data_IF_230779446097
#
_entry.id   IF_230779446097
#
_cell.length_a   1.000
_cell.length_b   1.000
_cell.length_c   1.000
_cell.angle_alpha   90.00
_cell.angle_beta   90.00
_cell.angle_gamma   90.00
#
_symmetry.space_group_name_H-M   'P 1'
#
loop_
_entity.id
_entity.type
_entity.pdbx_description
1 polymer ?
#
# COMPACT_ATOMS: atom_id res chain seq x y z
N UNK A 1 38.68 -4.73 9.73
CA UNK A 1 38.45 -5.74 9.21
C UNK A 1 36.70 -5.79 9.71
N UNK A 2 35.64 -5.85 9.10
CA UNK A 2 34.39 -6.02 9.24
C UNK A 2 33.89 -7.83 9.58
N UNK A 3 33.38 -7.99 10.95
CA UNK A 3 33.40 -9.24 11.16
C UNK A 3 32.04 -10.13 10.40
N UNK A 4 32.83 -10.51 9.44
CA UNK A 4 31.83 -11.25 8.14
C UNK A 4 30.83 -12.32 8.97
N UNK A 5 30.97 -12.60 10.33
CA UNK A 5 29.73 -13.21 10.83
C UNK A 5 29.00 -12.46 11.71
N UNK A 6 29.22 -11.50 11.98
CA UNK A 6 28.03 -11.10 12.88
C UNK A 6 26.52 -11.26 11.82
N UNK A 7 25.43 -11.06 12.88
CA UNK A 7 24.11 -11.35 11.79
C UNK A 7 23.52 -9.87 11.38
N UNK A 8 23.11 -9.44 10.81
CA UNK A 8 22.64 -8.54 10.18
C UNK A 8 20.85 -7.95 11.48
N UNK A 9 20.83 -7.15 11.20
CA UNK A 9 19.82 -6.63 11.72
C UNK A 9 18.76 -6.73 10.49
N UNK A 10 17.36 -7.40 10.81
CA UNK A 10 16.29 -7.80 10.13
C UNK A 10 15.22 -6.69 9.67
N UNK A 11 14.37 -7.01 8.87
CA UNK A 11 12.96 -6.12 8.36
C UNK A 11 12.54 -6.78 8.52
N UNK A 12 11.08 -7.43 9.06
CA UNK A 12 10.54 -8.25 8.28
C UNK A 12 9.10 -7.69 7.54
N UNK A 13 8.04 -7.85 6.88
CA UNK A 13 7.08 -7.88 6.13
C UNK A 13 6.72 -8.96 4.70
N UNK A 14 5.46 -8.40 4.52
CA UNK A 14 4.94 -9.12 3.51
C UNK A 14 5.40 -9.06 2.13
N UNK A 15 5.69 -10.38 1.46
CA UNK A 15 5.74 -10.27 0.12
C UNK A 15 5.49 -9.18 -1.10
N UNK A 16 4.11 -9.11 -0.39
CA UNK A 16 3.48 -8.25 -1.46
C UNK A 16 4.03 -6.24 -1.11
N UNK A 17 4.77 -6.30 -0.51
CA UNK A 17 5.38 -5.12 -0.75
C UNK A 17 5.94 -4.14 -1.66
N UNK A 18 6.28 -2.82 -1.57
CA UNK A 18 6.88 -2.29 -2.79
C UNK A 18 8.53 -2.01 -2.26
N UNK A 19 8.99 -2.23 -3.76
CA UNK A 19 10.30 -2.20 -4.02
C UNK A 19 11.13 -1.51 -2.98
N UNK A 20 10.69 -0.46 -2.56
CA UNK A 20 11.00 0.65 -2.06
C UNK A 20 11.43 0.27 -0.83
N UNK A 21 11.03 -0.83 0.15
CA UNK A 21 11.79 -1.88 0.93
C UNK A 21 13.01 -2.64 0.49
N UNK A 22 12.81 -3.64 -0.43
CA UNK A 22 14.00 -3.63 -0.89
C UNK A 22 15.31 -2.96 -1.15
N UNK A 23 14.87 -1.81 -1.55
CA UNK A 23 16.21 -0.76 -1.61
C UNK A 23 16.47 -0.41 -0.21
N UNK A 24 15.44 -0.32 0.49
CA UNK A 24 16.10 0.31 2.05
C UNK A 24 16.53 -0.44 2.43
N UNK A 25 16.38 -1.87 2.45
CA UNK A 25 16.95 -2.84 3.24
C UNK A 25 18.37 -3.04 2.60
N UNK A 26 18.90 -3.32 0.99
CA UNK A 26 19.91 -3.11 0.40
C UNK A 26 20.58 -2.16 0.79
N UNK A 27 20.39 -1.18 0.99
CA UNK A 27 21.24 0.57 0.81
C UNK A 27 21.74 0.14 2.15
N UNK A 28 21.02 0.15 3.28
CA UNK A 28 21.06 -0.04 4.42
C UNK A 28 21.82 -1.02 5.14
N UNK A 29 22.45 -2.21 4.38
CA UNK A 29 23.02 -3.44 4.98
C UNK A 29 22.25 -4.37 6.06
N UNK A 30 20.54 -4.31 5.67
CA UNK A 30 19.52 -4.68 6.61
C UNK A 30 19.27 -5.90 5.81
N UNK A 31 18.77 -7.16 6.20
CA UNK A 31 18.20 -8.74 6.23
C UNK A 31 16.87 -8.09 5.78
N UNK A 32 16.06 -8.42 4.49
CA UNK A 32 15.04 -8.22 4.16
C UNK A 32 14.25 -9.39 4.22
N UNK A 33 13.37 -9.95 5.53
CA UNK A 33 12.46 -10.95 5.78
C UNK A 33 11.37 -11.06 5.20
N UNK A 34 10.84 -11.69 4.06
CA UNK A 34 9.14 -11.54 3.39
C UNK A 34 8.98 -13.05 3.72
N UNK A 35 7.61 -12.57 4.69
CA UNK A 35 6.40 -13.46 5.06
C UNK A 35 5.60 -13.48 3.67
N UNK A 36 5.48 -15.20 3.13
CA UNK A 36 5.22 -15.33 1.67
C UNK A 36 3.48 -15.32 1.54
N UNK A 37 2.89 -14.47 0.63
CA UNK A 37 1.60 -14.68 0.32
C UNK A 37 1.17 -16.36 0.07
N UNK A 38 -0.12 -16.46 -0.05
CA UNK A 38 -0.74 -17.21 -0.31
C UNK A 38 -2.54 -17.22 -0.80
N UNK A 39 -3.03 -18.22 -1.54
CA UNK A 39 -4.38 -18.08 -2.05
C UNK A 39 -5.15 -17.48 -0.50
N UNK A 40 -5.08 -18.11 0.63
CA UNK A 40 -5.20 -17.65 1.76
C UNK A 40 -5.25 -16.78 2.48
N UNK A 41 -4.00 -15.88 1.82
CA UNK A 41 -3.53 -14.99 2.23
C UNK A 41 -2.97 -13.91 1.79
N UNK A 42 -3.71 -13.28 0.88
CA UNK A 42 -3.35 -12.15 0.13
C UNK A 42 -2.76 -10.64 0.99
N UNK A 43 -2.98 -10.33 2.23
CA UNK A 43 -2.24 -9.73 2.57
C UNK A 43 -1.08 -10.61 4.04
N UNK A 44 -0.43 -9.81 4.70
CA UNK A 44 0.74 -10.78 5.84
C UNK A 44 -0.36 -11.73 6.38
N UNK A 45 0.78 -12.38 6.53
CA UNK A 45 0.27 -14.08 6.99
C UNK A 45 0.28 -13.58 8.49
N UNK A 46 -0.31 -13.10 9.51
CA UNK A 46 -0.13 -13.48 11.07
C UNK A 46 0.08 -14.77 11.74
N UNK A 47 -0.41 -15.47 11.28
CA UNK A 47 -0.27 -17.02 11.84
C UNK A 47 1.34 -17.25 11.75
N UNK A 48 1.96 -17.02 11.11
CA UNK A 48 3.31 -17.14 10.74
C UNK A 48 4.41 -16.42 10.80
N UNK A 49 3.81 -15.20 10.81
CA UNK A 49 4.90 -14.08 10.71
C UNK A 49 5.86 -13.98 12.21
N UNK A 50 5.47 -14.11 13.09
CA UNK A 50 6.63 -14.43 14.43
C UNK A 50 7.44 -15.42 14.32
N UNK A 51 7.90 -16.05 12.87
CA UNK A 51 9.04 -17.19 13.06
C UNK A 51 9.56 -16.52 12.08
N UNK A 52 9.89 -15.29 11.63
CA UNK A 52 10.46 -14.72 11.18
C UNK A 52 11.07 -13.60 11.66
N UNK A 53 10.56 -13.46 12.86
CA UNK A 53 11.29 -12.05 13.86
C UNK A 53 12.38 -12.82 15.02
N UNK A 54 13.23 -12.22 15.50
CA UNK A 54 14.10 -12.38 16.16
C UNK A 54 14.69 -11.59 17.11
N UNK A 55 15.98 -11.38 17.93
CA UNK A 55 16.66 -10.58 18.37
C UNK A 55 17.81 -9.72 17.82
N UNK A 56 17.63 -10.02 16.67
CA UNK A 56 17.91 -8.56 15.17
C UNK A 56 17.04 -8.22 14.34
N UNK A 57 15.68 -8.15 14.79
CA UNK A 57 14.79 -7.93 13.94
C UNK A 57 14.66 -6.14 14.41
N UNK A 58 14.86 -5.21 13.66
CA UNK A 58 14.28 -4.20 14.20
C UNK A 58 13.08 -3.67 13.68
N UNK A 59 12.15 -4.01 13.48
CA UNK A 59 10.83 -4.14 13.16
C UNK A 59 10.08 -4.41 12.03
N UNK A 60 9.30 -4.54 11.97
CA UNK A 60 7.71 -5.60 11.24
C UNK A 60 7.32 -3.87 10.63
N UNK A 61 7.10 -4.25 8.94
CA UNK A 61 6.34 -3.05 8.03
C UNK A 61 4.85 -3.96 7.95
N UNK A 62 3.80 -3.00 8.31
CA UNK A 62 3.00 -3.48 7.97
C UNK A 62 2.22 -2.15 6.73
N UNK A 63 1.86 -3.11 6.35
CA UNK A 63 1.17 -2.43 4.66
C UNK A 63 -0.53 -2.23 4.64
N UNK A 64 -1.04 -0.93 4.83
CA UNK A 64 -1.91 -0.53 4.53
C UNK A 64 -2.35 -0.26 3.17
N UNK A 65 -2.54 -0.75 2.11
CA UNK A 65 -3.02 -0.84 0.80
C UNK A 65 -1.78 -1.63 0.25
N UNK A 66 -1.40 -2.78 -0.17
CA UNK A 66 -0.62 -4.04 -0.75
C UNK A 66 -0.66 -3.26 -2.33
N UNK A 67 0.63 -3.38 -2.80
CA UNK A 67 0.80 -2.90 -4.08
C UNK A 67 0.03 -3.07 -4.90
N UNK A 68 -0.10 -4.96 -5.18
CA UNK A 68 -0.11 -5.88 -5.74
C UNK A 68 -1.90 -5.97 -5.84
N UNK A 69 -2.77 -6.45 -4.77
CA UNK A 69 -3.73 -6.37 -4.34
C UNK A 69 -4.55 -5.55 -4.26
N UNK A 70 -3.96 -4.30 -3.44
CA UNK A 70 -4.45 -3.53 -2.88
C UNK A 70 -5.56 -3.65 -1.26
N UNK A 71 -5.20 -5.15 -0.65
CA UNK A 71 -5.68 -5.84 0.56
C UNK A 71 -4.73 -4.45 1.64
N UNK A 72 -5.56 -4.68 2.68
CA UNK A 72 -4.69 -4.20 3.91
C UNK A 72 -3.97 -5.70 4.55
N UNK A 73 -2.72 -4.87 5.42
CA UNK A 73 -2.50 -6.17 6.44
C UNK A 73 -3.32 -5.68 8.08
N UNK A 74 -3.27 -6.89 8.71
CA UNK A 74 -4.46 -6.65 9.60
C UNK A 74 -3.08 -5.96 10.79
N UNK A 75 -3.43 -4.63 11.20
CA UNK A 75 -1.96 -3.87 12.09
C UNK A 75 -2.06 -4.28 13.28
N UNK A 76 -3.62 -4.36 13.70
CA UNK A 76 -4.00 -4.84 15.26
C UNK A 76 -3.91 -5.71 15.62
N UNK A 77 -4.13 -7.08 14.76
CA UNK A 77 -2.96 -8.45 14.84
C UNK A 77 -1.46 -8.10 15.13
N UNK A 78 -0.97 -7.54 14.37
CA UNK A 78 0.18 -7.45 14.28
C UNK A 78 0.92 -6.76 15.34
N UNK A 79 0.38 -5.43 15.68
CA UNK A 79 0.52 -4.83 17.39
C UNK A 79 0.44 -5.99 18.19
N UNK A 80 -1.00 -6.70 18.41
CA UNK A 80 -0.81 -7.63 19.71
C UNK A 80 0.35 -8.55 20.28
N UNK A 81 0.82 -8.99 18.50
CA UNK A 81 1.85 -10.32 18.15
C UNK A 81 2.92 -9.63 18.85
N UNK A 82 3.59 -8.23 18.13
CA UNK A 82 4.66 -7.88 18.61
C UNK A 82 3.94 -7.49 19.87
N UNK A 83 3.68 -6.67 20.74
CA UNK A 83 3.19 -6.98 22.14
C UNK A 83 3.38 -7.78 22.91
N UNK A 84 3.10 -9.26 22.72
CA UNK A 84 3.18 -10.47 23.48
C UNK A 84 4.95 -10.80 23.36
N UNK A 85 5.27 -10.28 22.07
CA UNK A 85 7.27 -11.12 21.73
C UNK A 85 7.77 -9.59 22.62
N UNK A 86 7.80 -8.55 22.58
CA UNK A 86 8.17 -7.59 23.62
C UNK A 86 8.51 -7.56 25.25
N UNK A 87 7.13 -8.30 25.55
CA UNK A 87 7.04 -9.07 26.96
C UNK A 87 7.75 -9.86 27.69
N UNK A 88 8.51 -10.57 26.08
CA UNK A 88 8.49 -11.95 26.72
C UNK A 88 10.26 -12.13 26.30
N UNK A 89 10.61 -11.29 25.71
CA UNK A 89 12.15 -10.78 24.96
C UNK A 89 13.10 -9.65 25.51
N UNK A 90 14.12 -9.38 25.56
CA UNK A 90 15.20 -7.94 26.28
C UNK A 90 15.18 -7.56 24.97
N UNK A 91 14.57 -7.48 23.69
CA UNK A 91 14.97 -7.26 22.64
C UNK A 91 13.58 -5.89 22.40
N UNK A 92 12.98 -5.04 21.85
CA UNK A 92 11.98 -4.33 21.33
C UNK A 92 11.76 -4.31 19.61
N UNK A 93 10.85 -5.00 19.35
CA UNK A 93 10.07 -4.90 17.95
C UNK A 93 9.37 -3.82 17.87
N UNK A 94 9.00 -2.68 17.00
CA UNK A 94 8.59 -1.71 16.21
C UNK A 94 7.76 -2.13 15.43
N UNK A 95 6.38 -1.40 15.07
CA UNK A 95 5.74 -1.54 13.62
C UNK A 95 5.72 -0.41 13.04
N UNK A 96 6.45 -0.29 11.69
CA UNK A 96 6.28 0.68 10.73
C UNK A 96 4.61 0.90 9.97
N UNK A 97 4.22 1.27 9.69
CA UNK A 97 3.43 1.82 8.75
C UNK A 97 3.36 1.71 7.42
N UNK A 98 3.46 0.96 6.42
CA UNK A 98 3.49 1.55 5.35
C UNK A 98 1.82 1.72 4.70
N UNK A 99 1.41 3.18 5.15
CA UNK A 99 0.26 3.89 4.68
C UNK A 99 0.41 4.69 3.05
N UNK A 100 1.03 4.28 2.32
CA UNK A 100 1.34 5.02 1.15
C UNK A 100 -0.11 5.47 0.85
N UNK A 101 -0.61 4.36 0.15
CA UNK A 101 -1.90 4.33 0.12
C UNK A 101 -3.33 4.96 0.96
N UNK A 102 -3.23 3.83 1.79
CA UNK A 102 -4.31 3.79 2.60
C UNK A 102 -4.15 5.12 3.88
N UNK A 103 -3.29 5.49 3.94
CA UNK A 103 -3.39 6.57 5.05
C UNK A 103 -3.77 7.85 4.70
N UNK A 104 -3.38 8.34 3.66
CA UNK A 104 -4.75 9.36 3.05
C UNK A 104 -6.67 9.12 2.81
N UNK A 105 -6.91 7.61 3.13
CA UNK A 105 -7.91 7.31 2.87
C UNK A 105 -8.62 6.44 3.92
N UNK A 106 -8.04 5.45 4.64
CA UNK A 106 -9.07 5.04 5.55
C UNK A 106 -9.57 5.83 6.61
N UNK A 107 -8.54 6.81 7.08
CA UNK A 107 -8.89 7.87 8.33
C UNK A 107 -11.22 8.40 7.79
N UNK A 108 -10.90 8.66 6.56
CA UNK A 108 -12.05 9.41 6.09
C UNK A 108 -13.20 8.30 6.05
N UNK A 109 -12.59 6.91 5.64
CA UNK A 109 -13.74 5.84 4.81
C UNK A 109 -14.42 5.18 6.04
N UNK A 110 -13.22 4.71 6.20
CA UNK A 110 -13.29 3.53 7.91
C UNK A 110 -12.42 4.29 9.43
N UNK A 111 -13.06 5.15 10.15
CA UNK A 111 -12.16 5.98 11.02
C UNK A 111 -12.52 4.82 12.26
N UNK A 112 -12.91 4.13 12.29
CA UNK A 112 -12.65 3.30 13.64
C UNK A 112 -12.07 1.75 13.38
N UNK A 113 -11.59 2.13 12.57
CA UNK A 113 -10.47 0.99 12.17
C UNK A 113 -9.27 0.80 12.52
N UNK A 114 -8.48 0.37 13.91
CA UNK A 114 -7.36 0.40 14.18
C UNK A 114 -6.35 0.13 13.17
N UNK A 115 -5.45 0.90 12.82
CA UNK A 115 -4.10 0.59 12.08
C UNK A 115 -3.24 1.91 12.45
N UNK A 116 -3.76 3.09 13.31
CA UNK A 116 -2.28 4.11 13.76
C UNK A 116 -1.75 4.20 14.51
N UNK A 117 -1.67 5.21 15.55
CA UNK A 117 -0.86 5.77 16.67
C UNK A 117 -1.93 4.91 17.68
N UNK A 118 -3.28 4.53 17.70
CA UNK A 118 -3.77 4.23 18.51
C UNK A 118 -3.24 3.13 18.92
N UNK A 119 -2.87 2.03 18.33
CA UNK A 119 -1.53 1.40 18.26
C UNK A 119 -1.05 1.44 19.07
N UNK A 120 0.05 0.69 20.40
CA UNK A 120 1.14 1.10 21.39
C UNK A 120 2.47 1.49 20.61
N UNK A 121 2.22 0.00 19.64
CA UNK A 121 3.72 -0.34 19.15
C UNK A 121 3.65 -0.09 17.49
N UNK A 122 2.83 1.04 17.00
CA UNK A 122 3.34 1.37 15.94
C UNK A 122 3.78 3.04 16.21
N UNK A 123 5.21 2.74 15.75
CA UNK A 123 5.68 4.16 15.99
C UNK A 123 6.34 5.19 14.78
N UNK A 124 5.93 4.82 13.72
CA UNK A 124 6.29 5.51 12.50
C UNK A 124 5.01 5.20 11.23
N UNK A 125 4.57 6.36 10.13
CA UNK A 125 3.57 5.96 9.81
C UNK A 125 4.26 7.39 8.33
N UNK A 126 4.19 6.41 7.52
CA UNK A 126 4.26 7.36 5.88
C UNK A 126 3.03 7.19 5.02
N UNK A 127 2.96 8.04 4.03
CA UNK A 127 2.22 8.81 3.25
C UNK A 127 2.30 8.96 2.01
N UNK A 128 1.81 9.17 0.75
CA UNK A 128 1.92 9.91 -0.98
C UNK A 128 0.71 10.46 -0.46
N UNK A 129 1.08 11.70 -0.62
CA UNK A 129 0.30 12.58 -0.88
C UNK A 129 -0.63 12.66 -2.62
N UNK A 130 0.24 12.06 -3.53
CA UNK A 130 -0.39 11.72 -4.92
C UNK A 130 -0.95 10.27 -5.36
N UNK A 131 -1.26 9.87 -4.34
CA UNK A 131 -2.16 8.60 -4.21
C UNK A 131 -3.34 9.45 -3.39
N UNK A 132 -4.28 8.70 -2.57
CA UNK A 132 -5.36 9.63 -2.14
C UNK A 132 -5.31 11.01 -1.60
N UNK A 133 -4.11 11.34 -1.12
CA UNK A 133 -3.71 12.86 -0.55
C UNK A 133 -4.67 13.82 -1.51
N UNK A 134 -4.54 13.70 -3.56
CA UNK A 134 -5.17 14.13 -3.93
C UNK A 134 -4.37 15.22 -4.75
N UNK A 135 -2.88 14.91 -5.17
CA UNK A 135 -2.23 15.84 -5.27
C UNK A 135 -1.12 15.47 -6.52
N UNK A 136 -0.11 16.06 -7.03
CA UNK A 136 0.57 15.67 -7.50
C UNK A 136 1.85 14.49 -7.57
N UNK A 137 2.46 13.85 -8.07
CA UNK A 137 3.82 13.40 -7.62
C UNK A 137 5.07 14.26 -7.30
N UNK A 138 5.54 14.12 -5.63
CA UNK A 138 6.67 15.15 -5.36
C UNK A 138 6.39 15.28 -3.74
N UNK A 139 5.36 14.66 -3.16
CA UNK A 139 5.20 14.68 -1.59
C UNK A 139 4.89 13.53 -0.85
N UNK A 140 6.17 13.48 -0.22
CA UNK A 140 5.13 12.28 0.68
C UNK A 140 5.37 12.34 2.18
N UNK A 141 4.84 12.21 3.27
CA UNK A 141 4.51 12.67 4.63
C UNK A 141 4.76 11.37 5.74
N UNK A 142 5.97 11.84 6.68
CA UNK A 142 6.61 10.93 7.59
C UNK A 142 5.67 11.23 8.72
N UNK A 143 5.40 10.50 9.45
CA UNK A 143 4.83 10.61 11.24
C UNK A 143 5.68 10.12 11.72
N UNK A 144 5.81 10.12 12.86
CA UNK A 144 6.62 9.59 13.86
C UNK A 144 5.44 9.35 15.42
N UNK A 145 5.28 9.06 16.17
CA UNK A 145 4.53 8.67 17.22
C UNK A 145 5.44 9.77 18.14
N UNK A 146 6.49 9.63 18.38
CA UNK A 146 7.30 10.45 19.05
C UNK A 146 8.55 11.15 18.85
N UNK A 147 8.92 12.26 19.49
CA UNK A 147 10.28 12.69 19.50
C UNK A 147 11.71 11.40 19.27
N UNK A 148 11.59 10.75 20.05
CA UNK A 148 12.57 9.57 20.62
C UNK A 148 12.27 8.70 19.73
N UNK A 149 11.47 8.82 18.45
CA UNK A 149 11.96 7.47 17.70
C UNK A 149 11.94 8.31 16.22
N UNK A 150 12.44 9.62 16.50
CA UNK A 150 13.57 10.23 15.30
C UNK A 150 14.72 10.40 15.85
N UNK A 151 15.82 10.13 15.71
CA UNK A 151 17.08 10.45 16.30
C UNK A 151 17.70 11.98 16.09
N UNK A 152 18.37 12.74 17.24
CA UNK A 152 18.39 13.77 16.82
C UNK A 152 19.74 14.66 15.93
N UNK A 153 20.69 13.30 15.75
CA UNK A 153 21.69 13.61 15.25
C UNK A 153 21.14 12.80 13.66
N UNK A 154 19.94 12.76 13.71
CA UNK A 154 19.81 12.78 11.89
C UNK A 154 18.97 14.04 11.44
N UNK A 155 18.84 14.77 12.28
CA UNK A 155 18.20 16.37 11.90
C UNK A 155 19.32 17.30 11.55
N UNK A 156 19.84 18.04 10.95
CA UNK A 156 20.68 18.80 10.30
C UNK A 156 20.06 20.40 10.92
N UNK A 157 20.52 20.85 11.18
CA UNK A 157 20.10 22.52 11.28
C UNK A 157 21.42 23.49 10.04
N UNK A 158 20.67 23.90 9.70
CA UNK A 158 20.63 24.95 8.19
C UNK A 158 20.39 26.36 8.82
N UNK A 159 21.77 26.72 8.64
CA UNK A 159 21.19 28.31 8.94
C UNK A 159 21.81 29.67 8.28
N UNK A 160 22.70 29.07 6.96
CA UNK A 160 23.03 30.22 6.29
C UNK A 160 21.63 30.29 5.11
N UNK A 161 20.49 30.15 5.10
CA UNK A 161 19.30 30.48 4.29
C UNK A 161 18.53 31.34 5.54
N UNK A 162 18.84 32.33 6.69
CA UNK A 162 18.63 33.24 7.55
C UNK A 162 17.43 33.00 8.26
N UNK A 163 17.90 31.81 9.09
CA UNK A 163 16.94 31.15 9.98
C UNK A 163 17.25 29.73 10.04
N UNK A 164 16.89 28.91 11.13
CA UNK A 164 16.86 27.95 11.74
C UNK A 164 15.58 26.97 10.91
N UNK A 165 16.57 26.09 9.99
CA UNK A 165 15.55 25.14 9.33
C UNK A 165 16.23 23.62 9.21
N UNK A 166 15.29 22.65 10.05
CA UNK A 166 15.86 21.55 10.54
C UNK A 166 15.43 20.97 9.44
N UNK A 167 16.62 19.73 8.82
CA UNK A 167 16.46 19.14 7.71
C UNK A 167 17.00 17.83 7.94
N UNK A 168 15.92 16.41 7.69
CA UNK A 168 16.67 15.36 7.40
C UNK A 168 17.03 14.65 6.46
N UNK A 169 16.51 15.30 5.20
CA UNK A 169 16.18 14.95 3.79
C UNK A 169 17.80 14.84 2.69
N UNK A 170 18.12 14.16 2.82
CA UNK A 170 19.99 13.95 1.88
C UNK A 170 19.53 15.01 0.35
N UNK A 171 17.95 15.29 -0.14
CA UNK A 171 17.99 15.96 -0.91
C UNK A 171 18.08 17.34 -0.42
N UNK A 172 18.45 18.45 -1.33
CA UNK A 172 18.35 19.86 -1.31
C UNK A 172 17.13 20.22 -2.04
N UNK A 173 16.99 21.73 -2.65
CA UNK A 173 16.66 22.17 -3.95
C UNK A 173 15.04 21.54 -4.03
N UNK A 174 14.14 21.03 -3.41
CA UNK A 174 13.00 20.44 -3.95
C UNK A 174 12.00 21.45 -4.08
N UNK A 175 10.93 20.82 -5.29
CA UNK A 175 9.93 21.86 -5.27
C UNK A 175 8.87 21.76 -4.11
N UNK A 176 8.71 22.98 -3.86
CA UNK A 176 7.03 22.98 -2.70
C UNK A 176 5.71 23.27 -3.14
N UNK A 177 5.90 23.18 -4.58
CA UNK A 177 4.05 23.57 -5.67
C UNK A 177 3.34 21.97 -4.59
N UNK A 178 3.64 20.84 -4.45
CA UNK A 178 3.09 19.35 -3.92
C UNK A 178 2.44 19.94 -2.69
N UNK A 179 3.53 20.38 -1.65
CA UNK A 179 3.08 20.53 -0.19
C UNK A 179 2.14 21.92 -0.68
N UNK A 180 2.00 22.74 -1.19
CA UNK A 180 1.38 23.76 -1.15
C UNK A 180 0.20 23.09 -1.58
N UNK A 181 0.14 22.57 -2.71
CA UNK A 181 -1.31 22.06 -3.31
C UNK A 181 -1.77 21.02 -2.29
N UNK A 182 -0.79 20.28 -1.25
CA UNK A 182 -1.40 19.82 -0.40
C UNK A 182 -2.06 19.90 1.01
N UNK A 183 -1.92 21.28 1.08
CA UNK A 183 -2.24 22.41 2.15
C UNK A 183 -3.72 23.07 1.71
N UNK A 184 -3.62 23.39 0.36
CA UNK A 184 -4.66 24.22 0.03
C UNK A 184 -5.81 22.65 -0.31
N UNK A 185 -5.30 22.10 -0.58
CA UNK A 185 -6.51 20.67 -0.45
C UNK A 185 -6.98 20.50 0.86
N UNK A 186 -6.06 20.76 1.73
CA UNK A 186 -6.29 20.32 3.25
C UNK A 186 -7.70 21.36 3.97
N UNK A 187 -7.54 22.32 3.71
CA UNK A 187 -7.90 23.77 3.68
C UNK A 187 -9.71 23.86 3.37
N UNK A 188 -9.51 23.55 1.39
CA UNK A 188 -10.62 23.33 0.54
C UNK A 188 -11.17 22.54 1.10
N UNK A 189 -11.13 21.23 1.13
CA UNK A 189 -11.89 20.14 1.59
C UNK A 189 -12.26 19.57 2.75
N UNK A 190 -11.42 19.72 3.95
CA UNK A 190 -11.49 19.24 5.01
C UNK A 190 -11.74 18.04 5.36
N UNK A 191 -11.88 17.47 6.12
CA UNK A 191 -12.82 16.15 6.95
C UNK A 191 -13.18 15.70 5.68
N UNK A 192 -14.61 16.60 5.48
CA UNK A 192 -15.98 15.82 4.76
C UNK A 192 -15.91 15.76 3.38
N UNK A 193 -15.07 16.79 3.16
CA UNK A 193 -14.88 17.07 1.56
C UNK A 193 -13.73 15.66 1.05
N UNK A 194 -12.66 15.35 2.15
CA UNK A 194 -11.82 14.06 1.91
C UNK A 194 -13.00 12.51 1.98
N UNK A 195 -13.58 12.72 3.02
CA UNK A 195 -14.39 11.90 3.63
C UNK A 195 -15.67 11.62 2.09
N UNK A 196 -16.00 12.59 1.69
CA UNK A 196 -17.50 12.21 0.01
C UNK A 196 -16.31 12.08 -0.87
N UNK A 197 -15.16 12.93 -1.28
CA UNK A 197 -14.30 12.28 -2.36
C UNK A 197 -14.03 10.78 -2.39
N UNK A 198 -13.87 10.11 -1.25
CA UNK A 198 -13.41 8.70 -0.99
C UNK A 198 -14.55 7.51 -1.13
N UNK A 199 -15.66 8.40 -0.52
CA UNK A 199 -16.72 7.16 -0.38
C UNK A 199 -17.48 6.85 -1.25
N UNK A 200 -17.36 8.17 -2.53
CA UNK A 200 -17.55 8.27 -4.05
C UNK A 200 -16.44 7.17 -4.71
N UNK A 201 -15.72 7.34 -4.51
CA UNK A 201 -14.45 6.56 -4.75
C UNK A 201 -14.30 4.88 -4.48
N UNK A 202 -14.93 4.55 -3.28
CA UNK A 202 -15.25 3.40 -3.04
C UNK A 202 -16.56 2.91 -3.49
N UNK A 203 -17.72 3.67 -3.55
CA UNK A 203 -18.68 3.15 -4.16
C UNK A 203 -18.52 3.11 -5.97
N UNK A 204 -17.91 3.54 -6.59
CA UNK A 204 -17.61 3.57 -7.45
C UNK A 204 -16.46 1.75 -7.84
N UNK A 205 -15.62 2.13 -7.11
CA UNK A 205 -14.72 0.42 -7.25
C UNK A 205 -15.89 -0.68 -7.07
N UNK A 206 -16.37 -0.51 -5.66
CA UNK A 206 -17.62 -1.78 -5.37
C UNK A 206 -18.87 -1.97 -6.96
N UNK A 207 -18.98 -1.08 -7.48
CA UNK A 207 -19.61 -1.20 -8.35
C UNK A 207 -19.28 -1.79 -9.71
N UNK A 208 -17.32 -1.20 -9.92
CA UNK A 208 -16.85 -1.88 -10.97
C UNK A 208 -16.18 -3.18 -10.45
N UNK A 209 -16.12 -3.90 -9.29
CA UNK A 209 -16.19 -5.39 -8.88
C UNK A 209 -17.06 -5.98 -9.29
N UNK A 210 -18.51 -5.37 -9.42
CA UNK A 210 -19.44 -6.19 -9.42
C UNK A 210 -19.80 -6.35 -10.77
N UNK A 211 -19.25 -5.61 -11.99
CA UNK A 211 -19.25 -5.84 -13.01
C UNK A 211 -18.62 -6.52 -13.60
N UNK A 212 -17.11 -6.94 -13.00
CA UNK A 212 -16.50 -7.85 -13.26
C UNK A 212 -16.80 -9.18 -13.03
N UNK A 213 -17.39 -9.27 -12.12
CA UNK A 213 -18.02 -10.68 -10.74
C UNK A 213 -19.41 -10.92 -12.15
N UNK A 214 -19.87 -9.90 -12.76
CA UNK A 214 -21.28 -10.35 -13.58
C UNK A 214 -20.58 -10.81 -14.52
N UNK A 215 -19.34 -11.36 -15.56
CA UNK A 215 -18.71 -12.01 -16.32
C UNK A 215 -19.01 -13.37 -16.24
N UNK A 216 -18.95 -13.92 -15.11
CA UNK A 216 -18.41 -14.82 -14.46
C UNK A 216 -17.24 -15.22 -14.81
N UNK A 217 -16.55 -15.26 -15.54
CA UNK A 217 -15.31 -15.51 -16.03
C UNK A 217 -13.89 -15.24 -14.62
N UNK A 218 -14.27 -14.40 -13.87
CA UNK A 218 -13.01 -14.15 -12.79
C UNK A 218 -13.37 -14.00 -11.44
N UNK A 219 -12.56 -14.29 -10.77
CA UNK A 219 -12.53 -14.06 -9.19
C UNK A 219 -11.80 -13.34 -8.75
N UNK A 220 -12.89 -12.68 -7.33
CA UNK A 220 -12.26 -11.35 -7.04
C UNK A 220 -11.35 -11.52 -6.18
N UNK A 221 -10.26 -10.83 -5.58
CA UNK A 221 -9.29 -10.40 -4.96
C UNK A 221 -9.99 -9.78 -3.74
N UNK A 222 -9.94 -8.52 -4.36
CA UNK A 222 -9.97 -7.13 -3.74
C UNK A 222 -11.36 -6.62 -4.56
N UNK A 223 -12.33 -6.44 -3.66
CA UNK A 223 -13.58 -5.79 -4.17
C UNK A 223 -13.62 -4.21 -4.39
N UNK A 224 -12.64 -3.81 -3.79
CA UNK A 224 -12.22 -1.83 -3.45
C UNK A 224 -13.05 -1.97 -2.02
N UNK A 225 -13.88 -2.49 -1.51
CA UNK A 225 -13.97 -2.30 0.05
C UNK A 225 -13.61 -1.07 1.06
N UNK A 226 -12.20 -1.46 1.09
CA UNK A 226 -11.12 -1.08 1.98
C UNK A 226 -10.65 0.01 1.44
N UNK A 227 -9.66 -0.25 0.09
CA UNK A 227 -8.82 0.39 -0.46
C UNK A 227 -9.67 0.54 -1.90
N UNK A 228 -10.06 1.47 -2.90
CA UNK A 228 -10.90 1.37 -3.52
C UNK A 228 -9.95 1.14 -5.16
N UNK A 229 -9.65 -0.29 -4.79
CA UNK A 229 -8.41 -1.33 -5.70
C UNK A 229 -9.64 -2.70 -6.27
N UNK A 230 -9.78 -2.97 -7.35
CA UNK A 230 -10.52 -3.66 -7.52
C UNK A 230 -9.23 -4.74 -8.47
N UNK A 231 -9.08 -6.04 -7.94
CA UNK A 231 -8.03 -7.13 -8.21
C UNK A 231 -8.84 -8.65 -8.62
N UNK A 232 -8.16 -8.91 -9.64
CA UNK A 232 -9.10 -9.94 -9.62
C UNK A 232 -8.09 -10.86 -10.66
N UNK A 233 -8.50 -12.48 -10.81
CA UNK A 233 -7.84 -13.08 -11.71
C UNK A 233 -8.97 -14.12 -12.88
N UNK A 234 -8.28 -14.80 -13.51
CA UNK A 234 -9.46 -15.60 -14.17
C UNK A 234 -9.32 -16.99 -13.31
N UNK A 235 -11.07 -17.52 -13.31
CA UNK A 235 -11.13 -18.34 -12.65
C UNK A 235 -10.50 -19.70 -13.26
N UNK A 236 -10.25 -20.66 -12.15
CA UNK A 236 -9.25 -22.07 -12.83
C UNK A 236 -10.35 -22.53 -13.33
N UNK A 237 -11.21 -22.59 -13.11
CA UNK A 237 -11.98 -23.26 -15.09
C UNK A 237 -12.87 -23.00 -15.81
N UNK A 238 -12.21 -20.89 -15.95
CA UNK A 238 -12.60 -20.42 -17.21
C UNK A 238 -11.76 -21.26 -18.31
N UNK A 239 -13.12 -21.47 -19.59
CA UNK A 239 -12.49 -22.05 -20.26
C UNK A 239 -12.83 -20.69 -21.70
N UNK A 240 -11.51 -20.01 -21.89
CA UNK A 240 -10.95 -18.92 -22.30
C UNK A 240 -10.03 -19.80 -23.36
N UNK A 241 -9.65 -18.97 -24.20
CA UNK A 241 -8.27 -19.37 -25.21
C UNK A 241 -7.41 -18.18 -24.85
N UNK A 242 -7.63 -17.06 -24.31
CA UNK A 242 -6.83 -15.36 -24.02
C UNK A 242 -6.81 -15.62 -22.86
N UNK A 243 -5.71 -14.50 -22.27
CA UNK A 243 -4.77 -14.51 -21.15
C UNK A 243 -4.96 -13.03 -20.33
N UNK A 244 -4.95 -12.66 -19.04
CA UNK A 244 -5.61 -11.52 -18.67
C UNK A 244 -4.56 -10.50 -19.48
N UNK A 245 -3.04 -10.76 -20.01
CA UNK A 245 -2.35 -9.93 -20.71
C UNK A 245 -3.59 -9.42 -22.21
N UNK A 246 -3.86 -10.48 -22.77
CA UNK A 246 -4.63 -10.17 -23.72
C UNK A 246 -6.02 -9.32 -23.46
N UNK A 247 -6.44 -9.36 -22.52
CA UNK A 247 -7.75 -8.32 -22.23
C UNK A 247 -6.65 -7.17 -21.87
N UNK A 248 -5.71 -7.12 -21.13
CA UNK A 248 -5.00 -6.11 -20.99
C UNK A 248 -5.29 -5.10 -21.81
N UNK A 249 -4.48 -5.55 -23.28
CA UNK A 249 -4.16 -5.10 -24.24
C UNK A 249 -5.27 -4.60 -25.10
N UNK A 250 -6.53 -5.32 -24.76
CA UNK A 250 -7.89 -5.22 -25.41
C UNK A 250 -8.10 -3.69 -24.96
N UNK A 251 -8.05 -3.68 -23.30
CA UNK A 251 -8.91 -2.88 -22.66
C UNK A 251 -8.18 -1.72 -22.78
N UNK A 252 -6.57 -1.29 -23.18
CA UNK A 252 -5.84 -0.40 -23.30
C UNK A 252 -5.97 0.11 -24.45
N UNK A 253 -6.44 -0.58 -25.72
CA UNK A 253 -6.97 0.04 -26.80
C UNK A 253 -8.69 0.95 -26.95
N UNK A 254 -9.43 0.22 -25.60
CA UNK A 254 -10.05 1.27 -25.71
C UNK A 254 -9.78 2.50 -24.03
N UNK A 255 -9.02 2.74 -24.03
CA UNK A 255 -8.35 4.18 -23.06
C UNK A 255 -8.11 3.85 -21.79
N UNK A 256 -8.30 2.34 -21.00
CA UNK A 256 -8.47 1.60 -19.58
C UNK A 256 -7.16 1.37 -19.05
N UNK A 257 -6.69 1.54 -18.65
CA UNK A 257 -5.26 1.01 -18.06
C UNK A 257 -5.51 0.21 -17.09
N UNK A 258 -5.70 -1.30 -16.94
CA UNK A 258 -5.46 -2.13 -15.97
C UNK A 258 -4.54 -3.33 -16.48
N UNK A 259 -3.67 -3.01 -15.65
CA UNK A 259 -2.32 -3.93 -16.10
C UNK A 259 -2.60 -5.49 -15.83
N UNK A 260 -2.32 -6.71 -15.83
CA UNK A 260 -2.23 -7.81 -15.91
C UNK A 260 -0.82 -8.18 -15.34
N UNK A 261 -0.16 -8.58 -13.93
CA UNK A 261 0.73 -9.47 -14.04
C UNK A 261 0.85 -10.27 -13.01
N UNK A 262 1.87 -11.01 -11.95
CA UNK A 262 1.95 -11.95 -11.19
C UNK A 262 2.22 -11.71 -10.37
N UNK A 263 1.88 -12.20 -9.41
CA UNK A 263 1.78 -12.23 -7.67
C UNK A 263 3.08 -12.09 -7.69
N UNK A 264 3.45 -12.22 -5.91
CA UNK A 264 5.12 -11.86 -5.64
C UNK A 264 5.00 -13.92 -5.97
N UNK A 265 6.73 -13.98 -5.49
CA UNK A 265 7.72 -15.21 -6.49
C UNK A 265 6.98 -16.65 -5.56
N UNK A 266 6.13 -16.56 -4.60
CA UNK A 266 5.80 -17.75 -4.09
C UNK A 266 4.06 -18.11 -4.76
N UNK A 267 3.25 -16.99 -5.47
CA UNK A 267 2.13 -17.08 -5.88
C UNK A 267 2.73 -16.20 -7.58
N UNK A 268 3.98 -16.16 -8.06
CA UNK A 268 4.04 -16.25 -9.76
C UNK A 268 3.78 -17.02 -10.81
N UNK A 269 2.96 -17.60 -10.69
CA UNK A 269 1.53 -18.34 -11.54
C UNK A 269 0.66 -17.90 -11.47
N UNK A 270 0.24 -17.04 -10.55
CA UNK A 270 -1.03 -16.46 -10.29
C UNK A 270 -0.93 -15.38 -11.00
N UNK A 271 -1.39 -15.12 -12.20
CA UNK A 271 -2.19 -13.97 -13.11
C UNK A 271 -2.80 -13.21 -12.71
N UNK A 272 -3.05 -11.67 -12.14
CA UNK A 272 -4.12 -10.52 -11.85
C UNK A 272 -4.12 -9.61 -12.81
N UNK A 273 -5.20 -9.08 -12.35
CA UNK A 273 -5.49 -7.54 -13.46
C UNK A 273 -5.88 -6.73 -12.31
N UNK A 274 -5.23 -5.34 -12.16
CA UNK A 274 -5.59 -4.50 -10.89
C UNK A 274 -6.45 -3.14 -11.61
N UNK A 275 -7.56 -2.87 -11.44
CA UNK A 275 -7.82 -1.38 -11.66
C UNK A 275 -7.72 -0.73 -10.64
N UNK A 276 -7.20 0.50 -10.33
CA UNK A 276 -6.81 1.72 -9.24
C UNK A 276 -7.72 2.68 -9.62
N UNK A 277 -8.86 2.73 -8.86
CA UNK A 277 -9.93 3.65 -9.04
C UNK A 277 -10.07 5.02 -8.44
N UNK A 278 -10.26 6.33 -8.80
CA UNK A 278 -9.49 7.41 -8.61
C UNK A 278 -11.06 7.94 -8.55
N UNK A 279 -10.93 9.37 -7.85
CA UNK A 279 -11.47 10.45 -7.54
C UNK A 279 -13.00 10.99 -8.58
N UNK A 280 -12.02 10.56 -9.58
CA UNK A 280 -13.03 10.74 -11.26
C UNK A 280 -14.03 10.07 -11.29
N UNK A 281 -13.56 8.36 -10.86
CA UNK A 281 -14.36 7.49 -11.22
C UNK A 281 -15.95 7.32 -10.98
N UNK A 282 -16.94 8.29 -11.96
CA UNK A 282 -18.40 8.28 -11.85
C UNK A 282 -19.05 7.16 -12.42
N UNK A 283 -20.27 7.00 -12.29
CA UNK A 283 -21.21 6.16 -12.70
C UNK A 283 -21.19 6.21 -14.64
N UNK A 284 -20.79 7.15 -15.41
CA UNK A 284 -20.72 6.92 -16.00
C UNK A 284 -19.63 6.04 -16.82
N UNK A 285 -18.35 6.34 -16.03
CA UNK A 285 -17.19 5.75 -16.78
C UNK A 285 -17.52 4.04 -16.09
N UNK A 286 -18.06 4.18 -15.01
CA UNK A 286 -18.64 2.38 -14.97
C UNK A 286 -19.25 2.10 -15.61
N UNK A 287 -20.27 2.41 -16.10
CA UNK A 287 -20.90 1.64 -17.57
C UNK A 287 -20.53 1.65 -18.45
N UNK A 288 -19.20 2.79 -18.94
CA UNK A 288 -18.35 2.74 -19.87
C UNK A 288 -17.54 1.67 -19.85
N UNK A 289 -16.86 1.44 -19.07
CA UNK A 289 -16.04 0.44 -18.54
C UNK A 289 -16.55 -1.32 -18.58
N UNK A 290 -18.16 -1.39 -18.17
CA UNK A 290 -18.91 -2.71 -17.98
C UNK A 290 -19.05 -2.64 -19.81
N UNK A 291 -19.26 -1.99 -20.16
CA UNK A 291 -19.62 -2.37 -21.86
C UNK A 291 -18.42 -2.52 -22.09
N UNK A 292 -17.45 -2.00 -22.18
CA UNK A 292 -15.85 -2.05 -22.92
C UNK A 292 -14.95 -3.68 -22.14
N UNK A 293 -15.81 -3.88 -21.23
CA UNK A 293 -15.09 -5.39 -20.92
C UNK A 293 -15.67 -6.33 -21.29
N UNK A 294 -17.52 -5.92 -21.29
CA UNK A 294 -18.20 -7.13 -22.00
C UNK A 294 -17.68 -7.16 -23.36
N UNK A 295 -17.21 -6.27 -24.34
CA UNK A 295 -16.92 -5.64 -25.91
C UNK A 295 -15.55 -6.54 -26.02
N UNK A 296 -14.61 -6.46 -24.96
CA UNK A 296 -13.33 -6.96 -24.86
C UNK A 296 -13.12 -7.90 -24.99
N UNK A 297 -14.26 -8.69 -24.17
CA UNK A 297 -14.53 -10.77 -23.67
C UNK A 297 -14.76 -11.06 -25.41
N UNK A 298 -15.69 -10.60 -25.51
CA UNK A 298 -16.23 -10.92 -27.08
C UNK A 298 -15.09 -10.69 -28.47
N UNK A 299 -14.39 -9.81 -28.24
CA UNK A 299 -13.79 -9.85 -29.56
C UNK A 299 -12.35 -10.76 -29.17
N UNK A 300 -12.49 -11.07 -28.33
CA UNK A 300 -11.31 -12.23 -27.51
C UNK A 300 -12.01 -13.55 -27.42
N UNK A 301 -12.95 -14.46 -27.67
CA UNK A 301 -13.50 -15.68 -27.97
C UNK A 301 -13.58 -15.88 -29.50
#
# INVERSE_FOLDING_TARGET
GLNIHAKKPNLVTSSGYQVCWEKFCVYWDIELREVPMSEEHLSINTDIIMDYVDEYTIGIVGILGITYTGKFDDIKTLNDLVENYNNTHDNEVVIHVDGASGAMFTPFVEPDLEWDFRLPNVVSINTSGHKYGLVYPGVGWILWRDKEYLPEELVFDVSYLGGHMPTMAINFSRSASQIIGQYYNFLRFGYEGYRQIHMRTRDGALQLSQAVAETGLFEIYNDGANLPIVCYKLKDDANVAWTLYDLADRLQMKGWQVPAYPLPIEMGNTIIQRYVCRGDLGQNMVTAFKNDLSESIEELN
#
